data_IF_409279234473
#
_entry.id   IF_409279234473
#
_cell.length_a   1.000
_cell.length_b   1.000
_cell.length_c   1.000
_cell.angle_alpha   90.00
_cell.angle_beta   90.00
_cell.angle_gamma   90.00
#
_symmetry.space_group_name_H-M   'P 1'
#
loop_
_entity.id
_entity.type
_entity.pdbx_description
1 polymer ?
#
# COMPACT_ATOMS: atom_id res chain seq x y z
N UNK A 1 -8.13 20.89 -33.00
CA UNK A 1 -8.21 20.94 -31.12
C UNK A 1 -7.14 22.52 -31.07
N UNK A 2 -7.74 23.21 -29.47
CA UNK A 2 -6.87 24.44 -29.85
C UNK A 2 -5.50 23.88 -28.99
N UNK A 3 -4.33 25.08 -28.65
CA UNK A 3 -2.98 25.00 -28.39
C UNK A 3 -3.72 24.52 -26.56
N UNK A 4 -3.27 23.93 -25.83
CA UNK A 4 -3.46 23.94 -24.30
C UNK A 4 -2.90 25.19 -23.89
N UNK A 5 -3.22 25.77 -22.81
CA UNK A 5 -3.15 27.11 -22.16
C UNK A 5 -2.07 26.44 -20.99
N UNK A 6 -0.49 27.13 -21.32
CA UNK A 6 0.40 26.40 -19.89
C UNK A 6 0.51 27.68 -19.34
N UNK A 7 0.67 27.52 -17.84
CA UNK A 7 1.02 28.77 -16.76
C UNK A 7 1.83 28.62 -16.11
N UNK A 8 2.79 29.36 -15.88
CA UNK A 8 3.87 28.82 -14.66
C UNK A 8 3.72 29.18 -13.57
N UNK A 9 4.24 28.43 -12.38
CA UNK A 9 3.90 28.75 -10.78
C UNK A 9 4.80 28.94 -9.88
N UNK A 10 5.13 29.77 -8.93
CA UNK A 10 5.74 29.95 -7.82
C UNK A 10 7.11 28.84 -7.93
N UNK A 11 6.82 27.69 -8.15
CA UNK A 11 7.70 26.52 -8.11
C UNK A 11 8.76 26.58 -9.61
N UNK A 12 9.68 27.28 -9.87
CA UNK A 12 10.58 27.33 -11.45
C UNK A 12 10.66 25.98 -11.65
N UNK A 13 9.65 25.55 -13.44
CA UNK A 13 9.80 24.67 -14.22
C UNK A 13 8.28 24.21 -14.03
N UNK A 14 7.65 24.37 -12.97
CA UNK A 14 6.42 23.79 -12.26
C UNK A 14 5.11 24.09 -13.24
N UNK A 15 4.49 23.59 -14.06
CA UNK A 15 3.51 24.10 -14.96
C UNK A 15 2.03 23.45 -15.13
N UNK A 16 0.90 24.22 -15.22
CA UNK A 16 -0.10 24.11 -15.15
C UNK A 16 -1.00 24.05 -16.86
N UNK A 17 -1.29 22.68 -17.40
CA UNK A 17 -1.96 23.05 -18.38
C UNK A 17 -2.98 22.89 -18.79
N UNK A 18 -4.09 23.45 -19.03
CA UNK A 18 -5.33 23.45 -19.20
C UNK A 18 -5.31 23.20 -20.76
N UNK A 19 -6.33 21.66 -20.84
CA UNK A 19 -6.50 21.20 -22.56
C UNK A 19 -8.40 21.44 -22.85
N UNK A 20 -8.93 22.32 -23.73
CA UNK A 20 -9.97 22.04 -24.15
C UNK A 20 -10.53 20.21 -24.15
N UNK A 21 -11.91 20.43 -23.49
CA UNK A 21 -12.89 19.03 -23.99
C UNK A 21 -13.47 19.85 -25.08
N UNK A 22 -13.56 18.41 -25.95
CA UNK A 22 -14.49 18.49 -26.97
C UNK A 22 -15.72 17.90 -26.84
N UNK A 23 -16.97 17.80 -26.63
CA UNK A 23 -18.03 17.51 -26.24
C UNK A 23 -18.64 17.06 -27.36
N UNK A 24 -19.29 16.02 -27.65
CA UNK A 24 -19.80 14.87 -28.23
C UNK A 24 -21.01 14.50 -28.01
N UNK A 25 -22.10 14.05 -28.44
CA UNK A 25 -23.44 13.10 -28.77
C UNK A 25 -22.70 11.85 -27.35
N UNK A 26 -22.22 11.63 -27.73
CA UNK A 26 -21.75 10.20 -26.96
C UNK A 26 -20.77 10.36 -25.84
N UNK A 27 -19.95 11.26 -25.48
CA UNK A 27 -19.19 11.59 -24.09
C UNK A 27 -18.34 13.08 -24.43
N UNK A 28 -17.25 12.99 -24.21
CA UNK A 28 -16.29 14.18 -24.86
C UNK A 28 -14.67 13.00 -25.67
N UNK A 29 -13.88 14.10 -26.37
CA UNK A 29 -12.99 13.85 -26.05
C UNK A 29 -11.42 14.86 -25.90
N UNK A 30 -10.50 14.49 -25.48
CA UNK A 30 -9.40 15.79 -25.32
C UNK A 30 -8.05 14.96 -25.64
N UNK A 31 -7.43 15.39 -26.06
CA UNK A 31 -5.63 15.18 -26.07
C UNK A 31 -5.01 15.16 -24.80
N UNK A 32 -5.25 14.67 -23.65
CA UNK A 32 -4.37 15.06 -22.59
C UNK A 32 -3.49 15.28 -22.48
N UNK A 33 -2.45 14.58 -23.24
CA UNK A 33 -0.88 14.93 -23.64
C UNK A 33 -0.65 14.98 -25.13
N UNK A 34 0.27 16.08 -25.85
CA UNK A 34 0.08 15.82 -26.93
C UNK A 34 1.57 16.86 -26.95
N UNK A 35 3.03 16.35 -27.33
CA UNK A 35 4.57 16.56 -27.40
C UNK A 35 4.50 18.20 -27.75
N UNK A 36 4.63 17.89 -29.19
CA UNK A 36 4.32 19.34 -30.00
C UNK A 36 3.48 20.74 -29.75
N UNK A 37 2.58 19.82 -29.35
CA UNK A 37 1.62 21.29 -28.57
C UNK A 37 1.57 21.73 -27.47
N UNK A 38 2.62 20.88 -26.38
CA UNK A 38 3.01 21.35 -25.15
C UNK A 38 4.37 22.43 -25.30
N UNK A 39 4.81 21.55 -26.25
CA UNK A 39 6.32 22.63 -26.42
C UNK A 39 6.02 23.67 -27.25
N UNK A 40 5.34 23.69 -28.34
CA UNK A 40 4.85 24.89 -28.81
C UNK A 40 4.01 26.25 -27.88
N UNK A 41 3.46 25.33 -26.98
CA UNK A 41 2.90 26.34 -25.51
C UNK A 41 3.59 27.02 -24.60
N UNK A 42 5.20 26.59 -24.81
CA UNK A 42 6.25 27.03 -23.90
C UNK A 42 5.96 25.74 -23.31
N UNK A 43 5.96 24.56 -22.94
CA UNK A 43 6.36 23.51 -21.89
C UNK A 43 7.58 23.12 -22.59
N UNK A 44 8.36 22.35 -21.58
CA UNK A 44 9.47 21.30 -21.77
C UNK A 44 9.29 20.33 -23.05
N UNK A 45 10.47 20.03 -23.82
CA UNK A 45 10.24 18.54 -24.02
C UNK A 45 10.43 17.58 -22.93
N UNK A 46 9.24 16.67 -23.30
CA UNK A 46 9.20 15.44 -21.93
C UNK A 46 9.41 14.33 -22.22
N UNK A 47 9.15 13.73 -23.36
CA UNK A 47 9.93 12.30 -24.01
C UNK A 47 9.36 10.91 -23.23
N UNK A 48 8.00 11.03 -23.01
CA UNK A 48 7.56 10.17 -22.11
C UNK A 48 7.69 8.42 -21.84
N UNK A 49 8.29 7.72 -21.49
CA UNK A 49 8.54 6.53 -21.64
C UNK A 49 7.57 5.48 -20.92
N UNK A 50 6.84 5.95 -20.17
CA UNK A 50 6.10 5.03 -19.02
C UNK A 50 5.01 5.84 -18.58
N UNK A 51 3.51 4.75 -18.92
CA UNK A 51 2.53 5.23 -18.22
C UNK A 51 2.27 4.83 -17.66
N UNK A 52 1.59 5.11 -16.05
CA UNK A 52 0.66 4.52 -15.16
C UNK A 52 -0.78 4.89 -15.32
N UNK A 53 -1.51 4.20 -14.77
CA UNK A 53 -2.89 4.79 -14.39
C UNK A 53 -3.16 3.99 -13.14
N UNK A 54 -3.93 4.90 -12.18
CA UNK A 54 -4.12 4.69 -10.86
C UNK A 54 -5.68 4.77 -10.16
N UNK A 55 -6.10 3.73 -10.31
CA UNK A 55 -7.77 3.67 -9.80
C UNK A 55 -7.82 4.01 -8.33
N UNK A 56 -8.36 5.23 -7.71
CA UNK A 56 -8.46 5.47 -6.22
C UNK A 56 -9.76 5.43 -5.97
N UNK A 57 -10.27 4.16 -5.35
CA UNK A 57 -11.96 4.20 -4.64
C UNK A 57 -12.05 4.95 -3.78
N UNK A 58 -11.63 5.73 -3.34
CA UNK A 58 -12.11 6.50 -1.95
C UNK A 58 -11.36 8.02 -1.60
N UNK A 59 -12.68 8.24 -2.03
CA UNK A 59 -12.56 10.08 -1.27
C UNK A 59 -11.39 10.07 0.45
N UNK A 60 -11.01 11.13 0.05
CA UNK A 60 -9.70 11.35 1.62
C UNK A 60 -8.54 10.48 1.02
N UNK A 61 -8.73 9.85 0.38
CA UNK A 61 -7.17 9.11 -0.19
C UNK A 61 -5.83 10.45 -0.52
N UNK A 62 -5.23 10.68 0.41
CA UNK A 62 -4.21 11.56 0.38
C UNK A 62 -2.67 10.87 0.49
N UNK A 63 -1.73 11.59 -0.24
CA UNK A 63 -0.18 10.48 -0.91
C UNK A 63 0.94 11.35 -1.26
N UNK A 64 1.77 11.48 -0.85
CA UNK A 64 2.58 12.19 -1.27
C UNK A 64 3.69 12.85 0.24
N UNK A 65 4.27 14.05 -0.27
CA UNK A 65 5.08 14.86 -0.85
C UNK A 65 6.08 13.56 -1.58
N UNK A 66 6.12 13.29 -2.91
CA UNK A 66 7.10 12.23 -2.78
C UNK A 66 7.95 12.73 -4.66
N UNK A 67 9.30 13.05 -4.29
CA UNK A 67 10.16 14.34 -5.41
C UNK A 67 11.10 12.67 -5.92
N UNK A 68 10.69 12.43 -6.69
CA UNK A 68 11.07 11.38 -7.55
C UNK A 68 12.37 11.88 -8.65
N UNK A 69 13.29 11.34 -9.06
CA UNK A 69 14.20 11.67 -9.93
C UNK A 69 13.88 11.60 -11.30
N UNK A 70 12.45 11.52 -11.56
CA UNK A 70 11.99 12.17 -13.18
C UNK A 70 11.13 13.51 -13.06
N UNK A 71 10.93 13.21 -14.44
CA UNK A 71 10.13 14.72 -14.47
C UNK A 71 8.60 13.44 -14.90
N UNK A 72 7.46 14.21 -15.00
CA UNK A 72 6.12 13.82 -14.68
C UNK A 72 5.05 14.81 -15.21
N UNK A 73 4.31 14.00 -15.72
CA UNK A 73 2.88 14.33 -16.12
C UNK A 73 1.70 14.08 -15.83
N UNK A 74 1.18 14.83 -15.11
CA UNK A 74 -0.08 14.44 -13.89
C UNK A 74 -1.14 14.62 -14.25
N UNK A 75 -2.54 13.81 -14.74
CA UNK A 75 -3.78 14.53 -14.77
C UNK A 75 -4.56 13.51 -14.31
N UNK A 76 -5.84 13.51 -14.49
CA UNK A 76 -7.43 12.88 -13.64
C UNK A 76 -8.05 12.79 -15.08
N UNK A 77 -8.32 11.36 -15.12
CA UNK A 77 -9.13 11.14 -16.62
C UNK A 77 -10.72 10.98 -15.86
N UNK A 78 -10.89 10.10 -14.99
CA UNK A 78 -12.49 10.96 -14.10
C UNK A 78 -12.01 11.16 -12.17
N UNK A 79 -13.36 11.49 -12.29
CA UNK A 79 -13.54 12.38 -11.04
C UNK A 79 -12.52 13.92 -10.53
N UNK A 80 -12.20 13.93 -9.16
CA UNK A 80 -11.46 14.67 -8.92
C UNK A 80 -10.36 14.68 -7.78
N UNK A 81 -9.56 15.55 -8.09
CA UNK A 81 -8.91 15.58 -6.50
C UNK A 81 -8.05 17.20 -6.49
N UNK A 82 -7.53 17.20 -5.36
CA UNK A 82 -6.88 18.85 -5.09
C UNK A 82 -5.21 18.26 -5.07
N UNK A 83 -4.08 18.64 -5.79
CA UNK A 83 -3.38 18.52 -6.40
C UNK A 83 -2.12 19.32 -5.29
N UNK A 84 -1.09 18.90 -4.92
CA UNK A 84 -0.01 20.34 -4.14
C UNK A 84 1.27 19.10 -4.14
N UNK A 85 2.09 20.65 -4.81
CA UNK A 85 3.57 20.51 -5.08
C UNK A 85 4.00 21.11 -4.01
N UNK A 86 5.40 20.90 -3.98
CA UNK A 86 6.61 20.96 -2.93
C UNK A 86 8.16 21.11 -3.47
N UNK A 87 8.92 21.91 -3.68
CA UNK A 87 9.89 22.09 -4.58
C UNK A 87 10.90 21.51 -3.20
N UNK A 88 11.49 20.06 -3.74
CA UNK A 88 12.48 19.88 -2.38
C UNK A 88 13.88 19.71 -3.19
N UNK A 89 14.65 20.36 -4.09
CA UNK A 89 15.41 20.82 -5.40
C UNK A 89 15.84 21.98 -3.84
N UNK A 90 17.39 21.19 -3.65
CA UNK A 90 18.38 22.48 -2.80
C UNK A 90 18.42 23.73 -3.53
N UNK A 91 18.79 24.91 -2.84
CA UNK A 91 18.56 26.48 -3.52
C UNK A 91 17.75 27.08 -2.76
N UNK A 92 17.16 28.35 -3.08
CA UNK A 92 16.07 29.53 -2.44
C UNK A 92 14.96 28.89 -2.81
N UNK A 93 14.49 27.99 -3.68
CA UNK A 93 13.67 27.38 -3.83
C UNK A 93 12.64 26.77 -3.23
N UNK A 94 13.45 26.10 -1.77
CA UNK A 94 13.41 24.39 -0.96
C UNK A 94 12.61 24.87 -0.31
N UNK A 95 11.21 24.21 -0.42
CA UNK A 95 9.88 24.35 0.51
C UNK A 95 8.48 25.02 0.05
N UNK A 96 9.02 25.96 -1.43
CA UNK A 96 7.86 26.74 -1.93
C UNK A 96 7.16 25.43 -2.26
N UNK A 97 5.84 26.28 -2.35
CA UNK A 97 4.21 25.16 -3.03
C UNK A 97 3.47 25.76 -3.27
N UNK A 98 2.92 25.12 -4.38
CA UNK A 98 2.22 25.38 -5.54
C UNK A 98 0.99 24.76 -5.26
N UNK A 99 0.08 25.04 -5.25
CA UNK A 99 -1.78 24.41 -5.12
C UNK A 99 -2.60 24.32 -6.86
N UNK A 100 -3.17 23.08 -7.28
CA UNK A 100 -4.17 23.32 -8.32
C UNK A 100 -5.04 22.16 -8.16
N UNK A 101 -6.52 22.52 -8.25
CA UNK A 101 -7.33 21.59 -8.94
C UNK A 101 -7.47 20.78 -9.51
N UNK A 102 -7.66 19.34 -9.30
CA UNK A 102 -7.63 18.30 -10.72
C UNK A 102 -8.72 17.62 -10.86
N UNK A 103 -9.36 18.12 -12.33
CA UNK A 103 -10.37 17.41 -13.29
C UNK A 103 -9.56 17.40 -14.47
N UNK A 104 -10.69 16.66 -15.05
CA UNK A 104 -10.72 16.39 -16.67
C UNK A 104 -10.08 17.95 -17.15
N UNK A 105 -9.54 17.60 -18.09
CA UNK A 105 -8.98 19.21 -18.79
C UNK A 105 -7.66 19.80 -17.91
N UNK A 106 -7.74 19.34 -16.78
CA UNK A 106 -6.50 19.86 -16.20
C UNK A 106 -5.29 19.00 -15.73
N UNK A 107 -3.91 19.40 -16.45
CA UNK A 107 -2.64 18.51 -16.13
C UNK A 107 -1.75 19.35 -15.33
N UNK A 108 -0.56 18.94 -14.73
CA UNK A 108 0.56 19.22 -14.50
C UNK A 108 1.86 18.79 -15.22
N UNK A 109 2.70 19.56 -15.57
CA UNK A 109 3.98 18.98 -15.83
C UNK A 109 4.60 19.39 -14.10
N UNK A 110 5.51 18.25 -14.14
CA UNK A 110 6.06 18.25 -12.56
C UNK A 110 7.76 18.05 -12.92
N UNK A 111 8.25 18.82 -12.62
CA UNK A 111 10.04 18.63 -12.86
C UNK A 111 10.73 17.28 -11.99
N UNK A 112 11.63 17.10 -11.76
CA UNK A 112 12.25 16.02 -11.01
C UNK A 112 12.53 16.97 -9.28
N UNK A 113 12.51 15.91 -8.97
CA UNK A 113 13.11 16.92 -7.53
C UNK A 113 11.77 17.58 -7.35
N UNK A 114 10.83 17.90 -7.53
CA UNK A 114 9.63 18.70 -7.13
C UNK A 114 8.44 17.72 -6.23
N UNK A 115 8.97 17.67 -5.01
CA UNK A 115 7.14 16.76 -4.43
C UNK A 115 6.06 17.19 -4.89
N UNK A 116 5.40 15.68 -5.49
CA UNK A 116 4.16 15.75 -5.91
C UNK A 116 3.32 15.20 -4.86
N UNK A 117 2.11 16.05 -4.46
CA UNK A 117 1.04 15.11 -3.73
C UNK A 117 -0.73 15.16 -4.28
N UNK A 118 -1.06 14.37 -4.03
CA UNK A 118 -2.82 14.74 -4.29
C UNK A 118 -3.66 14.08 -2.79
N UNK A 119 -4.87 14.57 -3.09
CA UNK A 119 -5.99 14.78 -2.22
C UNK A 119 -7.32 14.27 -2.70
N UNK A 120 -7.81 12.93 -3.13
CA UNK A 120 -8.89 12.82 -4.02
C UNK A 120 -10.01 13.38 -3.18
N UNK A 121 -10.88 13.51 -4.15
CA UNK A 121 -12.18 14.50 -3.53
C UNK A 121 -13.36 13.83 -3.95
N UNK A 122 -12.99 12.75 -4.65
CA UNK A 122 -14.48 12.10 -5.32
C UNK A 122 -13.88 10.13 -5.24
N UNK A 123 -14.90 9.89 -4.74
CA UNK A 123 -14.98 8.24 -5.00
C UNK A 123 -14.40 7.78 -7.10
N UNK A 124 -13.68 6.72 -6.83
CA UNK A 124 -13.11 6.39 -7.96
C UNK A 124 -12.85 7.05 -9.01
N UNK A 125 -11.29 7.78 -8.10
CA UNK A 125 -10.68 9.08 -8.94
C UNK A 125 -9.94 8.40 -9.78
N UNK A 126 -9.33 8.52 -10.93
CA UNK A 126 -8.46 7.57 -12.07
C UNK A 126 -7.51 8.48 -12.54
N UNK A 127 -6.58 8.33 -12.33
CA UNK A 127 -5.16 9.41 -12.35
C UNK A 127 -4.69 8.59 -13.19
N UNK A 128 -3.60 9.82 -13.88
CA UNK A 128 -2.70 8.97 -15.61
C UNK A 128 -1.24 9.90 -14.92
N UNK A 129 -0.41 9.10 -15.01
CA UNK A 129 1.01 9.69 -15.10
C UNK A 129 1.72 9.04 -16.19
N UNK A 130 2.48 10.32 -16.97
CA UNK A 130 3.19 9.73 -18.05
C UNK A 130 4.42 10.36 -17.55
N UNK A 131 5.75 9.30 -17.39
CA UNK A 131 7.03 9.84 -16.69
C UNK A 131 8.18 9.76 -17.31
N UNK A 132 9.23 10.55 -17.36
CA UNK A 132 10.18 10.89 -18.77
C UNK A 132 11.28 9.45 -18.36
N UNK A 133 11.10 8.55 -16.90
CA UNK A 133 11.78 7.64 -16.84
C UNK A 133 11.22 6.69 -16.46
N UNK A 134 11.70 4.82 -16.62
CA UNK A 134 11.21 4.03 -15.73
C UNK A 134 11.12 3.92 -14.27
N UNK A 135 9.81 3.53 -14.05
CA UNK A 135 9.97 3.30 -12.80
C UNK A 135 10.88 2.06 -12.03
N UNK A 136 11.91 2.32 -11.12
CA UNK A 136 12.55 0.95 -10.55
C UNK A 136 12.60 1.01 -8.94
N UNK A 137 12.53 0.08 -8.43
CA UNK A 137 12.88 -0.05 -7.08
C UNK A 137 13.82 0.81 -6.57
N UNK A 138 15.22 0.64 -7.12
CA UNK A 138 16.80 1.92 -6.78
C UNK A 138 16.18 3.62 -7.14
N UNK A 139 15.29 3.34 -7.71
CA UNK A 139 14.75 4.87 -8.06
C UNK A 139 13.89 5.32 -7.30
N UNK A 140 13.06 4.43 -6.90
CA UNK A 140 12.29 4.68 -5.67
C UNK A 140 13.08 5.25 -4.29
N UNK A 141 14.07 3.98 -3.60
CA UNK A 141 14.58 4.23 -3.01
C UNK A 141 14.98 6.16 -2.61
N UNK A 142 15.77 6.65 -4.26
CA UNK A 142 16.61 7.61 -4.03
C UNK A 142 15.52 9.06 -3.91
N UNK A 143 13.96 8.42 -3.40
CA UNK A 143 13.21 9.26 -3.85
C UNK A 143 13.07 10.33 -2.73
N UNK A 144 13.20 11.77 -2.68
CA UNK A 144 12.70 12.75 -1.46
C UNK A 144 11.62 12.44 -1.02
N UNK A 145 11.21 12.80 0.15
CA UNK A 145 9.90 12.68 0.37
C UNK A 145 9.79 13.75 1.23
N UNK A 146 8.41 14.99 1.68
CA UNK A 146 7.95 14.92 3.00
C UNK A 146 7.07 15.35 3.67
N UNK A 147 6.68 15.42 4.53
CA UNK A 147 5.21 15.35 5.35
C UNK A 147 4.01 16.35 4.58
N UNK A 148 3.19 15.34 4.43
CA UNK A 148 1.86 16.00 3.97
C UNK A 148 1.55 17.32 4.64
N UNK A 149 1.25 17.01 6.18
CA UNK A 149 0.71 17.79 7.21
C UNK A 149 1.99 18.64 7.71
N UNK A 150 3.11 18.93 7.09
CA UNK A 150 3.88 19.58 7.50
C UNK A 150 3.46 21.19 7.77
N UNK A 151 3.54 21.83 8.97
CA UNK A 151 2.86 23.10 9.29
C UNK A 151 3.85 23.90 8.30
N UNK A 152 5.12 23.72 8.26
CA UNK A 152 5.93 24.82 7.42
C UNK A 152 5.55 24.89 6.02
N UNK A 153 4.67 23.79 5.38
CA UNK A 153 4.35 24.06 3.83
C UNK A 153 2.72 24.94 3.98
N UNK A 154 1.65 24.89 5.41
CA UNK A 154 0.65 25.18 4.97
C UNK A 154 -0.08 25.42 3.97
N UNK A 155 -0.36 23.65 3.52
CA UNK A 155 -1.03 23.26 2.32
C UNK A 155 -2.43 23.38 2.78
N UNK A 156 -3.45 23.92 2.00
CA UNK A 156 -4.58 24.27 1.96
C UNK A 156 -5.57 22.58 1.72
N UNK A 157 -5.49 21.82 2.58
CA UNK A 157 -5.68 20.34 2.49
C UNK A 157 -7.44 20.48 2.22
N UNK A 158 -8.51 20.38 1.29
CA UNK A 158 -9.59 20.61 1.10
C UNK A 158 -10.89 19.72 2.47
N UNK A 159 -9.67 18.51 2.57
CA UNK A 159 -10.08 17.49 3.66
C UNK A 159 -8.89 17.42 4.73
N UNK A 160 -9.17 17.62 6.00
CA UNK A 160 -8.30 17.58 7.00
C UNK A 160 -7.38 16.62 7.53
N UNK A 161 -6.23 16.62 8.16
CA UNK A 161 -5.76 15.19 8.33
C UNK A 161 -6.49 14.23 8.74
N UNK A 162 -7.38 14.70 9.88
CA UNK A 162 -8.16 13.99 10.71
C UNK A 162 -9.68 12.71 9.77
N UNK A 163 -9.48 13.40 8.35
CA UNK A 163 -10.56 12.80 7.71
C UNK A 163 -9.66 12.36 6.18
N UNK A 164 -8.41 12.01 6.24
CA UNK A 164 -7.44 12.12 5.20
C UNK A 164 -7.33 10.15 5.31
N UNK A 165 -6.66 9.80 4.49
CA UNK A 165 -6.58 8.02 4.39
C UNK A 165 -5.09 8.11 4.00
N UNK A 166 -3.96 8.40 5.15
CA UNK A 166 -2.61 8.39 4.64
C UNK A 166 -2.31 6.55 4.81
N UNK A 167 -1.05 6.82 3.84
CA UNK A 167 0.06 5.53 3.76
C UNK A 167 0.66 5.43 4.83
N UNK A 168 1.48 4.46 5.33
CA UNK A 168 2.21 4.72 6.32
C UNK A 168 4.22 5.33 5.74
N UNK A 169 4.00 5.33 4.64
CA UNK A 169 5.15 6.16 4.08
C UNK A 169 4.72 6.87 4.15
N UNK A 170 3.15 8.19 3.49
CA UNK A 170 3.46 9.69 4.23
C UNK A 170 3.50 10.09 5.44
N UNK A 171 3.18 9.26 6.14
CA UNK A 171 3.01 9.44 7.67
C UNK A 171 4.32 9.23 8.35
N UNK A 172 5.21 8.81 7.75
CA UNK A 172 6.55 8.04 8.04
C UNK A 172 7.60 9.38 7.49
N UNK A 173 7.12 10.18 6.22
CA UNK A 173 7.73 11.28 5.55
C UNK A 173 8.52 12.02 6.65
N UNK A 174 9.41 12.96 6.23
CA UNK A 174 9.49 13.72 7.47
C UNK A 174 9.63 15.00 7.08
N UNK A 175 9.51 15.98 7.98
CA UNK A 175 8.97 17.47 8.23
C UNK A 175 10.74 18.24 7.66
N UNK A 176 10.21 18.97 6.22
CA UNK A 176 11.06 19.65 6.17
C UNK A 176 12.42 20.96 7.23
N UNK A 177 12.06 20.85 8.86
CA UNK A 177 12.63 21.05 9.67
C UNK A 177 12.06 20.16 10.76
N UNK A 178 13.62 19.56 11.61
CA UNK A 178 12.69 18.58 12.52
C UNK A 178 11.94 19.50 13.45
N UNK A 179 10.60 19.04 13.88
CA UNK A 179 10.23 19.20 15.25
C UNK A 179 10.93 19.05 16.19
N UNK A 180 11.30 20.33 16.96
CA UNK A 180 12.07 19.57 18.39
C UNK A 180 11.18 18.60 19.30
N UNK A 181 11.84 17.44 19.05
CA UNK A 181 11.47 16.15 19.85
C UNK A 181 12.44 16.01 20.96
N UNK A 182 12.15 15.40 22.20
CA UNK A 182 12.90 15.17 23.15
C UNK A 182 13.55 13.58 22.91
N UNK A 183 15.04 13.55 22.56
CA UNK A 183 15.66 12.14 22.16
C UNK A 183 15.25 10.88 23.09
N UNK A 184 15.21 9.82 22.77
CA UNK A 184 16.02 8.62 23.30
C UNK A 184 16.07 8.20 22.38
N UNK A 185 17.64 7.58 22.07
CA UNK A 185 18.10 6.93 21.12
C UNK A 185 18.72 5.30 21.28
N UNK A 186 18.88 4.82 19.50
CA UNK A 186 19.32 3.83 19.91
C UNK A 186 19.56 3.22 18.50
N UNK A 187 21.00 3.63 17.98
CA UNK A 187 21.09 3.07 16.49
C UNK A 187 21.78 1.26 16.45
N UNK A 188 22.25 0.77 15.27
CA UNK A 188 22.83 0.34 14.89
C UNK A 188 22.54 -0.50 13.45
N UNK A 189 22.96 -0.46 12.31
CA UNK A 189 23.42 -1.31 11.65
C UNK A 189 23.14 -2.39 10.63
N UNK A 190 22.73 -2.40 9.50
CA UNK A 190 22.54 -3.26 8.56
C UNK A 190 23.43 -3.69 7.46
N UNK A 191 23.67 -4.58 7.79
CA UNK A 191 24.80 -5.54 6.56
C UNK A 191 23.68 -5.84 5.61
N UNK A 192 24.25 -5.84 4.22
CA UNK A 192 23.62 -6.20 2.87
C UNK A 192 24.35 -7.28 2.66
N UNK A 193 23.17 -8.49 2.26
CA UNK A 193 23.34 -9.66 1.69
C UNK A 193 22.17 -9.54 0.53
N UNK A 194 22.93 -10.27 -1.00
CA UNK A 194 22.84 -10.09 -2.17
C UNK A 194 21.38 -10.86 -2.75
N UNK A 195 20.93 -10.32 -3.76
CA UNK A 195 19.47 -10.51 -3.81
C UNK A 195 19.45 -11.63 -4.95
N UNK A 196 18.40 -12.83 -4.57
CA UNK A 196 18.16 -13.75 -5.87
C UNK A 196 16.73 -13.33 -6.36
N UNK A 197 17.05 -13.32 -7.70
CA UNK A 197 15.73 -13.19 -8.78
C UNK A 197 15.14 -14.24 -8.84
N UNK A 198 13.98 -14.25 -8.37
CA UNK A 198 13.04 -15.78 -8.14
C UNK A 198 12.29 -15.49 -9.76
N UNK A 199 12.37 -15.99 -10.50
CA UNK A 199 12.11 -16.90 -12.04
C UNK A 199 10.69 -17.26 -11.41
N UNK A 200 9.14 -17.73 -12.06
CA UNK A 200 8.29 -18.63 -11.86
C UNK A 200 8.97 -19.66 -12.51
N UNK A 201 8.07 -20.37 -11.43
CA UNK A 201 7.35 -21.86 -11.80
C UNK A 201 8.77 -23.07 -12.00
N UNK A 202 9.44 -23.43 -11.14
CA UNK A 202 9.05 -24.92 -10.04
C UNK A 202 9.45 -24.62 -9.05
N UNK A 203 8.48 -25.47 -8.04
CA UNK A 203 8.64 -25.10 -7.17
C UNK A 203 9.29 -26.29 -6.49
N UNK A 204 10.54 -26.31 -5.21
CA UNK A 204 11.60 -27.16 -4.89
C UNK A 204 11.13 -27.73 -3.45
N UNK A 205 11.51 -28.77 -2.77
CA UNK A 205 10.40 -29.26 -1.84
C UNK A 205 10.50 -28.90 -0.87
N UNK A 206 9.98 -27.19 -0.16
CA UNK A 206 9.86 -26.80 1.07
C UNK A 206 8.62 -27.16 1.47
N UNK A 207 8.60 -26.16 2.92
CA UNK A 207 7.09 -26.15 3.28
C UNK A 207 5.86 -25.44 2.56
N UNK A 208 4.97 -25.07 2.52
CA UNK A 208 4.00 -24.13 2.24
C UNK A 208 3.90 -23.24 3.51
N UNK A 209 4.16 -21.70 3.11
CA UNK A 209 3.98 -20.92 3.98
C UNK A 209 3.05 -19.83 4.15
N UNK A 210 2.34 -20.02 5.22
CA UNK A 210 1.40 -19.05 5.56
C UNK A 210 2.10 -18.04 6.55
N UNK A 211 1.68 -16.89 6.03
CA UNK A 211 1.69 -15.44 6.71
C UNK A 211 0.22 -14.83 7.15
N UNK A 212 0.46 -14.36 8.47
CA UNK A 212 -0.63 -13.67 9.10
C UNK A 212 -0.11 -12.27 9.30
N UNK A 213 -0.83 -10.93 9.31
CA UNK A 213 -0.30 -9.76 9.19
C UNK A 213 -1.81 -9.02 9.60
N UNK A 214 -1.87 -8.19 10.96
CA UNK A 214 -2.07 -7.36 11.26
C UNK A 214 -1.49 -5.84 11.26
N UNK A 215 -1.83 -4.66 12.35
CA UNK A 215 -1.13 -4.03 12.68
C UNK A 215 0.26 -3.69 13.64
N UNK A 216 0.01 -3.90 14.60
CA UNK A 216 1.03 -4.16 15.75
C UNK A 216 1.70 -5.31 16.02
N UNK A 217 1.11 -6.56 15.56
CA UNK A 217 1.84 -7.70 15.58
C UNK A 217 1.82 -8.65 16.95
N UNK A 218 0.90 -8.05 17.95
CA UNK A 218 0.92 -8.54 19.17
C UNK A 218 -0.43 -9.17 19.53
N UNK A 219 -1.73 -8.67 18.50
CA UNK A 219 -3.09 -9.47 19.25
C UNK A 219 -3.14 -10.07 17.97
N UNK A 220 -3.90 -9.87 16.67
CA UNK A 220 -4.79 -10.82 16.15
C UNK A 220 -3.45 -11.62 14.97
N UNK A 221 -2.66 -11.31 14.44
CA UNK A 221 -1.59 -11.87 13.45
C UNK A 221 -1.06 -12.92 14.91
N UNK A 222 -0.50 -12.45 15.80
CA UNK A 222 0.01 -12.91 16.78
C UNK A 222 -0.69 -14.02 17.30
N UNK A 223 -2.06 -14.01 17.78
CA UNK A 223 -2.58 -15.20 18.10
C UNK A 223 -3.16 -16.18 16.96
N UNK A 224 -3.18 -15.76 15.78
CA UNK A 224 -3.33 -16.79 14.91
C UNK A 224 -2.28 -17.18 14.56
N UNK A 225 -0.59 -17.29 14.60
CA UNK A 225 0.48 -17.63 14.54
C UNK A 225 0.35 -18.72 15.69
N UNK A 226 0.30 -18.36 16.99
CA UNK A 226 0.58 -19.20 18.16
C UNK A 226 -0.51 -20.67 18.03
N UNK A 227 -2.07 -19.88 17.39
CA UNK A 227 -3.45 -21.15 17.31
C UNK A 227 -2.66 -22.08 16.11
N UNK A 228 -2.51 -21.51 15.04
CA UNK A 228 -1.85 -22.13 13.83
C UNK A 228 -1.28 -22.63 13.85
N UNK A 229 0.17 -22.22 14.46
CA UNK A 229 1.72 -23.59 15.42
C UNK A 229 0.60 -25.08 16.06
N UNK A 230 0.10 -24.25 16.60
CA UNK A 230 -0.29 -25.78 18.02
C UNK A 230 -0.86 -26.54 17.12
N UNK A 231 -1.53 -26.48 15.48
CA UNK A 231 -2.59 -27.77 14.84
C UNK A 231 -1.61 -28.61 14.05
N UNK A 232 0.03 -28.14 14.48
CA UNK A 232 1.23 -29.15 14.04
C UNK A 232 0.37 -29.55 12.74
N UNK A 233 0.36 -28.56 11.99
CA UNK A 233 -0.17 -29.27 10.37
C UNK A 233 0.78 -29.11 9.61
N UNK A 234 1.23 -30.62 9.21
CA UNK A 234 2.71 -31.39 8.10
C UNK A 234 3.12 -30.31 7.07
N UNK A 235 4.04 -30.28 6.45
CA UNK A 235 4.22 -29.09 5.14
C UNK A 235 3.47 -27.64 5.06
N UNK A 236 3.10 -27.26 6.10
CA UNK A 236 2.80 -26.62 6.42
C UNK A 236 3.43 -25.39 7.47
N UNK A 237 4.61 -23.88 7.19
CA UNK A 237 5.18 -23.10 7.69
C UNK A 237 4.06 -21.86 8.09
N UNK A 238 3.97 -21.44 9.55
CA UNK A 238 3.21 -20.34 9.33
C UNK A 238 4.20 -19.19 10.31
N UNK A 239 3.66 -18.18 10.02
CA UNK A 239 4.64 -17.15 10.66
C UNK A 239 3.52 -15.64 10.67
N UNK A 240 4.07 -14.80 11.43
CA UNK A 240 3.16 -13.83 11.85
C UNK A 240 4.09 -12.71 11.41
N UNK A 241 3.78 -11.20 11.16
CA UNK A 241 4.33 -9.80 11.17
C UNK A 241 3.27 -9.09 11.29
N UNK A 242 3.43 -7.00 11.53
CA UNK A 242 3.04 -6.22 12.00
C UNK A 242 3.51 -5.27 10.60
N UNK A 243 2.03 -4.96 9.92
CA UNK A 243 2.20 -3.72 9.11
C UNK A 243 2.50 -2.24 10.05
N UNK A 244 2.95 -2.20 11.20
CA UNK A 244 3.87 -1.27 12.39
C UNK A 244 3.87 -2.31 13.42
N UNK A 245 4.76 -3.21 13.27
CA UNK A 245 4.76 -3.79 14.54
C UNK A 245 5.33 -3.41 15.94
N UNK A 246 5.04 -3.65 17.11
CA UNK A 246 5.83 -3.33 18.29
C UNK A 246 7.29 -4.13 18.32
N UNK A 247 7.89 -4.53 17.81
CA UNK A 247 9.43 -5.07 17.38
C UNK A 247 9.43 -5.41 18.62
N UNK A 248 9.86 -6.91 18.87
CA UNK A 248 10.01 -7.20 20.12
C UNK A 248 9.07 -7.41 21.19
N UNK A 249 8.19 -6.76 21.36
CA UNK A 249 7.01 -7.38 22.63
C UNK A 249 6.26 -8.58 22.50
N UNK A 250 5.84 -8.96 23.31
CA UNK A 250 5.35 -10.03 23.92
C UNK A 250 3.50 -10.21 22.88
N UNK A 251 3.14 -10.72 22.79
CA UNK A 251 1.68 -11.11 22.94
C UNK A 251 0.90 -10.53 23.67
N UNK A 252 -0.24 -9.18 23.11
CA UNK A 252 -0.47 -8.50 24.34
C UNK A 252 -1.36 -9.61 25.38
N UNK A 253 -1.76 -8.97 26.62
CA UNK A 253 -2.01 -10.48 27.66
C UNK A 253 -3.11 -10.62 27.54
N UNK A 254 -4.52 -9.90 27.35
CA UNK A 254 -5.86 -10.31 27.24
C UNK A 254 -5.61 -11.39 25.86
N UNK A 255 -5.20 -11.22 24.96
CA UNK A 255 -4.69 -12.24 23.60
C UNK A 255 -4.03 -13.49 23.76
N UNK A 256 -2.96 -13.58 24.76
CA UNK A 256 -2.17 -13.99 25.33
C UNK A 256 -2.71 -15.27 26.42
N UNK A 257 -3.88 -14.52 27.16
CA UNK A 257 -4.41 -15.63 28.44
C UNK A 257 -5.59 -16.56 27.08
N UNK A 258 -5.88 -15.88 26.22
CA UNK A 258 -6.60 -16.93 25.02
C UNK A 258 -5.84 -18.08 24.50
N UNK A 259 -4.29 -18.13 24.30
CA UNK A 259 -3.88 -19.10 24.01
C UNK A 259 -3.18 -20.23 24.99
N UNK A 260 -3.86 -20.12 26.00
CA UNK A 260 -3.85 -21.22 27.24
C UNK A 260 -3.92 -22.42 26.37
N UNK A 261 -3.44 -23.57 26.80
CA UNK A 261 -3.59 -24.80 26.41
C UNK A 261 -3.61 -25.09 25.16
N UNK A 262 -3.25 -24.44 23.75
CA UNK A 262 -3.34 -24.48 22.62
C UNK A 262 -1.76 -23.84 22.22
N UNK A 263 -1.42 -22.94 22.51
CA UNK A 263 0.39 -22.59 22.11
C UNK A 263 0.88 -22.13 22.78
N UNK A 264 2.65 -21.91 22.69
CA UNK A 264 3.25 -21.53 23.45
C UNK A 264 2.82 -19.42 23.09
N UNK A 265 2.36 -18.88 23.88
CA UNK A 265 2.48 -17.59 23.35
C UNK A 265 3.36 -16.75 23.53
N UNK A 266 4.99 -17.37 24.84
CA UNK A 266 5.85 -16.77 25.31
C UNK A 266 6.77 -16.85 24.26
N UNK A 267 7.00 -17.53 23.12
CA UNK A 267 7.80 -17.64 22.28
C UNK A 267 7.62 -16.86 20.94
N UNK A 268 6.13 -16.21 20.98
CA UNK A 268 5.89 -15.00 20.60
C UNK A 268 6.93 -14.14 20.59
N UNK A 269 7.25 -13.13 19.72
CA UNK A 269 7.58 -11.94 19.04
C UNK A 269 7.75 -10.81 18.57
N UNK A 270 6.83 -10.09 18.05
CA UNK A 270 6.71 -8.96 17.46
C UNK A 270 7.03 -8.23 16.42
N UNK A 271 7.57 -8.73 14.97
CA UNK A 271 8.36 -8.17 13.99
C UNK A 271 7.62 -7.65 13.17
N UNK A 272 8.25 -6.54 12.38
CA UNK A 272 8.02 -5.94 11.27
C UNK A 272 7.81 -6.73 10.11
N UNK A 273 6.55 -6.47 9.53
CA UNK A 273 6.65 -7.03 7.76
C UNK A 273 7.78 -6.56 7.17
N UNK A 274 8.54 -7.03 6.61
CA UNK A 274 9.27 -6.57 5.37
C UNK A 274 9.09 -7.45 4.36
N UNK A 275 9.69 -6.71 2.82
CA UNK A 275 10.10 -7.77 2.00
C UNK A 275 10.55 -9.00 1.99
N UNK A 276 10.87 -9.88 2.66
CA UNK A 276 11.46 -10.88 2.57
C UNK A 276 10.58 -12.10 3.88
N UNK A 277 9.63 -11.49 4.25
CA UNK A 277 8.55 -12.23 4.51
C UNK A 277 7.91 -12.20 3.58
N UNK A 278 7.11 -11.44 2.68
CA UNK A 278 6.04 -11.11 1.57
C UNK A 278 6.65 -11.95 0.68
N UNK A 279 8.07 -11.91 0.08
CA UNK A 279 8.66 -12.55 -1.28
C UNK A 279 8.45 -14.04 -0.78
N UNK A 280 8.69 -14.74 1.15
CA UNK A 280 8.83 -15.69 1.26
C UNK A 280 7.55 -16.78 1.48
N UNK A 281 6.28 -15.72 1.78
CA UNK A 281 4.84 -16.20 1.87
C UNK A 281 4.46 -17.13 0.50
N UNK A 282 3.92 -17.82 0.94
CA UNK A 282 2.75 -18.84 0.45
C UNK A 282 1.64 -17.76 0.13
N UNK A 283 1.13 -17.56 0.94
CA UNK A 283 -0.61 -16.73 1.35
C UNK A 283 0.30 -15.86 2.00
N UNK A 284 -0.51 -14.90 2.18
CA UNK A 284 -0.77 -14.08 3.32
C UNK A 284 -2.17 -13.78 3.56
N UNK A 285 -2.48 -14.16 5.17
CA UNK A 285 -3.62 -13.95 5.39
C UNK A 285 -3.75 -12.37 6.19
N UNK A 286 -4.45 -11.40 5.63
CA UNK A 286 -4.37 -9.71 6.70
C UNK A 286 -5.75 -10.05 7.41
N UNK A 287 -6.09 -9.33 8.73
CA UNK A 287 -6.71 -9.58 9.94
C UNK A 287 -7.64 -8.50 9.14
N UNK A 288 -7.84 -7.47 8.69
CA UNK A 288 -8.76 -6.43 7.56
C UNK A 288 -8.59 -5.74 6.50
N UNK A 289 -8.67 -5.34 5.39
CA UNK A 289 -9.13 -4.73 4.48
C UNK A 289 -7.63 -3.82 4.10
N UNK A 290 -7.38 -2.86 5.56
CA UNK A 290 -6.03 -2.09 5.58
C UNK A 290 -5.05 -2.27 5.89
N UNK A 291 -5.02 -3.91 6.40
CA UNK A 291 -3.75 -4.58 6.15
C UNK A 291 -3.00 -5.04 4.94
N UNK A 292 -4.20 -5.65 3.75
CA UNK A 292 -4.11 -6.10 2.43
C UNK A 292 -3.79 -4.61 1.85
N UNK A 293 -4.68 -3.52 2.01
CA UNK A 293 -4.01 -2.58 1.31
C UNK A 293 -3.04 -1.77 1.23
N UNK A 294 -2.24 -2.10 2.74
CA UNK A 294 -0.83 -1.71 3.15
C UNK A 294 0.16 -2.04 2.33
N UNK A 295 0.07 -3.66 2.10
CA UNK A 295 0.80 -5.33 1.59
C UNK A 295 0.87 -4.14 0.20
N UNK A 296 -0.04 -4.11 -0.16
CA UNK A 296 -0.75 -3.75 -1.99
C UNK A 296 0.28 -2.44 -2.57
N UNK A 297 -0.06 -1.35 -1.48
CA UNK A 297 0.61 -0.13 -1.54
C UNK A 297 1.88 -0.12 -1.42
N UNK A 298 2.42 -1.23 -0.78
CA UNK A 298 4.18 -1.12 -0.65
C UNK A 298 4.39 -2.67 -1.38
N UNK A 299 4.13 -3.60 -2.01
CA UNK A 299 4.69 -4.85 -2.99
C UNK A 299 3.40 -4.78 -3.38
N UNK A 300 3.42 -3.73 -4.29
CA UNK A 300 1.77 -4.46 -5.63
C UNK A 300 2.09 -5.85 -6.11
N UNK A 301 3.15 -6.55 -6.05
CA UNK A 301 3.07 -7.45 -6.97
C UNK A 301 2.59 -8.86 -6.07
N UNK A 302 2.52 -8.89 -4.87
CA UNK A 302 1.92 -9.57 -3.74
C UNK A 302 0.34 -9.87 -3.91
N UNK A 303 -0.15 -8.89 -4.49
CA UNK A 303 -1.85 -9.19 -4.98
C UNK A 303 -2.82 -10.09 -5.06
N UNK A 304 -1.87 -10.74 -6.03
CA UNK A 304 -2.23 -12.92 -6.00
C UNK A 304 -1.96 -13.42 -4.96
N UNK A 305 -1.72 -13.52 -3.86
CA UNK A 305 -1.48 -13.99 -2.34
C UNK A 305 -1.41 -13.28 -1.44
N UNK A 306 -2.46 -12.63 -1.54
CA UNK A 306 -2.55 -11.38 -0.27
C UNK A 306 -4.23 -11.35 -0.40
N UNK A 307 -4.53 -11.87 1.11
CA UNK A 307 -6.07 -12.15 1.03
C UNK A 307 -7.24 -11.36 2.74
N UNK A 308 -8.04 -10.89 3.11
CA UNK A 308 -8.59 -11.15 4.29
C UNK A 308 -8.89 -12.28 4.54
N UNK A 309 -8.70 -12.48 5.80
CA UNK A 309 -8.50 -14.07 6.54
C UNK A 309 -10.30 -14.54 6.25
N UNK A 310 -11.18 -13.48 6.66
CA UNK A 310 -12.38 -14.20 6.50
C UNK A 310 -13.11 -14.55 5.18
N UNK A 311 -12.17 -13.83 4.09
CA UNK A 311 -12.55 -13.94 2.47
C UNK A 311 -12.06 -15.70 2.10
N UNK A 312 -10.61 -15.36 2.72
CA UNK A 312 -9.92 -16.79 2.62
C UNK A 312 -11.17 -17.91 3.19
N UNK A 313 -11.12 -17.63 4.67
CA UNK A 313 -12.02 -19.00 4.91
C UNK A 313 -13.25 -19.02 4.34
N UNK A 314 -13.74 -18.41 3.62
CA UNK A 314 -15.16 -18.48 3.30
C UNK A 314 -14.63 -19.01 1.68
N UNK A 315 -13.84 -19.06 0.85
CA UNK A 315 -13.74 -19.01 -0.88
C UNK A 315 -12.91 -20.47 -0.65
N UNK A 316 -12.21 -20.87 0.45
CA UNK A 316 -11.07 -22.05 0.23
C UNK A 316 -12.35 -23.68 0.57
N UNK A 317 -13.77 -23.04 1.02
CA UNK A 317 -14.50 -24.25 1.04
C UNK A 317 -14.78 -24.38 0.16
N UNK A 318 -14.92 -23.76 -0.55
CA UNK A 318 -15.78 -23.78 -2.56
C UNK A 318 -14.44 -24.09 -3.10
N UNK A 319 -12.84 -24.61 -2.93
CA UNK A 319 -12.25 -25.10 -3.83
C UNK A 319 -13.19 -26.17 -4.31
N UNK A 320 -12.44 -26.08 -5.92
CA UNK A 320 -12.99 -27.63 -6.80
C UNK A 320 -12.51 -28.66 -6.17
N UNK A 321 -12.84 -29.62 -6.08
CA UNK A 321 -12.17 -30.82 -5.62
C UNK A 321 -11.04 -31.53 -7.03
N UNK A 322 -10.36 -31.78 -6.61
CA UNK A 322 -8.93 -31.91 -7.26
C UNK A 322 -7.57 -30.97 -6.98
N UNK A 323 -8.40 -29.90 -6.56
CA UNK A 323 -7.63 -28.65 -6.27
C UNK A 323 -5.86 -29.36 -6.20
N UNK A 324 -5.18 -28.10 -6.08
CA UNK A 324 -3.71 -28.57 -5.84
C UNK A 324 -3.73 -27.37 -4.65
N UNK A 325 -2.07 -27.48 -4.08
CA UNK A 325 -1.78 -26.15 -3.41
C UNK A 325 -1.66 -24.91 -3.73
N UNK A 326 -1.18 -25.47 -4.97
CA UNK A 326 -0.46 -23.76 -5.59
C UNK A 326 -1.86 -23.56 -6.42
N UNK A 327 -2.94 -23.84 -6.47
CA UNK A 327 -4.64 -23.60 -7.45
C UNK A 327 -5.25 -22.84 -6.24
N UNK A 328 -5.25 -22.52 -4.76
CA UNK A 328 -5.44 -21.95 -3.55
C UNK A 328 -5.66 -20.74 -3.99
N UNK A 329 -3.80 -19.79 -4.02
CA UNK A 329 -3.92 -18.05 -4.12
C UNK A 329 -4.67 -17.73 -5.66
N UNK A 330 -4.63 -18.97 -6.90
CA UNK A 330 -5.42 -18.67 -7.89
C UNK A 330 -6.99 -18.50 -7.36
N UNK A 331 -7.35 -19.62 -6.84
CA UNK A 331 -9.04 -19.63 -6.79
C UNK A 331 -9.52 -18.31 -5.72
N UNK A 332 -8.54 -17.97 -4.85
CA UNK A 332 -9.20 -16.96 -3.83
C UNK A 332 -8.76 -15.76 -4.55
N UNK A 333 -7.80 -15.68 -5.66
CA UNK A 333 -7.62 -14.00 -6.46
C UNK A 333 -9.12 -13.85 -7.53
N UNK A 334 -9.90 -15.30 -8.34
CA UNK A 334 -10.63 -15.17 -9.21
C UNK A 334 -11.75 -15.07 -8.47
N UNK A 335 -12.13 -15.18 -7.14
CA UNK A 335 -13.47 -14.82 -6.16
C UNK A 335 -13.07 -13.85 -5.13
N UNK A 336 -12.47 -13.25 -5.22
CA UNK A 336 -12.16 -11.87 -4.64
C UNK A 336 -13.29 -11.15 -4.39
N UNK A 337 -14.02 -11.38 -3.22
CA UNK A 337 -14.60 -10.14 -2.77
C UNK A 337 -14.47 -9.76 -1.19
N UNK A 338 -14.51 -8.88 -0.82
CA UNK A 338 -14.16 -8.50 0.18
C UNK A 338 -15.20 -7.67 1.19
N UNK A 339 -16.30 -8.14 2.03
CA UNK A 339 -17.26 -7.37 3.06
C UNK A 339 -16.19 -7.29 4.42
N UNK A 340 -17.56 -6.41 5.04
CA UNK A 340 -16.95 -5.53 6.29
C UNK A 340 -16.91 -7.02 7.43
N UNK A 341 -17.97 -8.31 7.30
CA UNK A 341 -17.67 -9.41 7.90
C UNK A 341 -16.41 -10.23 7.84
N UNK A 342 -15.24 -9.77 6.54
CA UNK A 342 -13.90 -11.10 6.44
C UNK A 342 -13.35 -10.27 7.33
N UNK A 343 -13.61 -9.02 8.35
CA UNK A 343 -12.20 -8.37 8.96
C UNK A 343 -12.61 -9.15 10.49
N UNK A 344 -11.29 -8.78 11.04
CA UNK A 344 -11.51 -9.05 12.54
C UNK A 344 -11.19 -8.11 13.24
N UNK A 345 -12.05 -7.61 14.19
CA UNK A 345 -12.02 -6.42 14.56
C UNK A 345 -10.70 -6.12 15.82
N UNK A 346 -10.37 -5.23 15.79
CA UNK A 346 -9.24 -4.87 16.29
C UNK A 346 -9.17 -5.00 18.07
N UNK A 347 -8.84 -5.93 18.64
CA UNK A 347 -8.96 -5.90 20.32
C UNK A 347 -8.30 -4.94 21.51
N UNK A 348 -7.29 -4.58 20.65
CA UNK A 348 -5.95 -3.15 21.48
C UNK A 348 -7.14 -2.26 22.28
N UNK A 349 -6.85 -2.61 23.28
CA UNK A 349 -7.10 -1.30 24.61
C UNK A 349 -8.12 -1.36 24.59
N UNK A 350 -9.13 -2.66 24.49
CA UNK A 350 -10.53 -2.93 24.18
C UNK A 350 -11.43 -3.89 25.43
N UNK A 351 -10.53 -4.06 25.96
CA UNK A 351 -10.52 -5.07 27.43
C UNK A 351 -10.78 -6.63 27.14
N UNK A 352 -11.43 -7.65 28.05
CA UNK A 352 -11.46 -8.76 27.58
C UNK A 352 -12.62 -9.19 26.55
N UNK A 353 -13.30 -8.66 26.68
CA UNK A 353 -14.77 -8.95 25.60
C UNK A 353 -14.46 -8.68 24.32
N UNK A 354 -13.68 -7.65 24.22
CA UNK A 354 -13.21 -7.53 22.72
C UNK A 354 -12.27 -8.66 22.11
N UNK A 355 -10.90 -8.79 22.88
CA UNK A 355 -9.87 -9.99 22.86
C UNK A 355 -10.78 -11.39 22.53
N UNK A 356 -11.65 -11.56 23.66
CA UNK A 356 -12.53 -13.08 23.08
C UNK A 356 -13.17 -12.93 21.61
N UNK A 357 -14.08 -11.94 21.44
CA UNK A 357 -14.40 -11.93 20.34
C UNK A 357 -13.65 -12.01 19.50
N UNK A 358 -12.02 -11.29 19.01
CA UNK A 358 -11.31 -11.49 18.28
C UNK A 358 -10.69 -13.08 18.12
N UNK A 359 -10.77 -13.49 18.82
CA UNK A 359 -10.01 -14.57 19.43
C UNK A 359 -10.69 -15.73 18.68
N UNK A 360 -11.98 -15.78 18.90
CA UNK A 360 -13.94 -16.47 17.98
C UNK A 360 -13.26 -15.76 16.72
N UNK A 361 -13.22 -15.06 16.33
CA UNK A 361 -13.49 -14.86 14.81
C UNK A 361 -12.22 -15.22 14.14
N UNK A 362 -11.21 -15.63 14.77
CA UNK A 362 -10.06 -16.07 14.18
C UNK A 362 -9.85 -17.85 13.98
N UNK A 363 -10.26 -18.41 15.82
CA UNK A 363 -10.76 -19.66 15.69
C UNK A 363 -11.07 -20.32 14.65
N UNK A 364 -13.02 -19.15 14.08
CA UNK A 364 -13.73 -20.14 13.05
C UNK A 364 -13.05 -19.71 11.80
N UNK A 365 -12.65 -18.82 11.45
CA UNK A 365 -11.40 -18.87 10.07
C UNK A 365 -10.44 -20.04 9.84
N UNK A 366 -9.76 -20.07 10.53
CA UNK A 366 -8.64 -21.18 10.66
C UNK A 366 -9.04 -22.20 11.08
N UNK A 367 -10.11 -22.69 12.00
CA UNK A 367 -10.99 -24.24 11.48
C UNK A 367 -11.97 -24.43 9.97
N UNK A 368 -11.35 -23.38 9.61
CA UNK A 368 -11.82 -23.53 8.00
C UNK A 368 -10.57 -23.84 6.89
N UNK A 369 -9.68 -23.01 7.44
CA UNK A 369 -8.06 -22.72 6.52
C UNK A 369 -7.50 -24.07 6.74
N UNK A 370 -6.76 -24.20 8.45
CA UNK A 370 -6.08 -25.23 8.42
C UNK A 370 -6.17 -26.91 7.63
N UNK A 371 -7.26 -27.03 7.89
CA UNK A 371 -7.83 -28.49 7.51
C UNK A 371 -7.76 -28.76 6.05
N UNK A 372 -8.38 -27.66 5.29
CA UNK A 372 -8.20 -27.42 4.07
C UNK A 372 -7.21 -27.22 3.41
N UNK A 373 -5.89 -26.81 4.04
CA UNK A 373 -5.04 -26.62 3.25
C UNK A 373 -3.58 -27.96 3.51
N UNK A 374 -4.33 -28.20 4.72
CA UNK A 374 -3.71 -29.93 5.23
C UNK A 374 -3.91 -30.99 4.04
N UNK A 375 -5.22 -31.03 3.76
CA UNK A 375 -6.15 -31.96 2.83
C UNK A 375 -5.26 -31.59 1.73
N UNK A 376 -5.25 -30.64 1.13
CA UNK A 376 -4.00 -30.78 0.10
C UNK A 376 -2.60 -30.74 -0.23
N UNK A 377 -1.84 -30.34 0.72
CA UNK A 377 -0.71 -30.71 1.17
C UNK A 377 -0.34 -32.64 0.90
N UNK A 378 -1.55 -33.10 2.02
CA UNK A 378 -1.80 -34.36 2.27
C UNK A 378 -1.69 -35.35 0.40
N UNK A 379 -2.33 -34.63 0.10
CA UNK A 379 -2.49 -35.09 -1.57
C UNK A 379 -0.83 -34.69 -2.09
N UNK A 380 -0.26 -34.08 -2.30
CA UNK A 380 1.01 -33.88 -2.89
C UNK A 380 2.18 -34.88 -2.35
N UNK A 381 2.25 -35.17 -0.98
CA UNK A 381 3.32 -36.10 -0.95
C UNK A 381 2.42 -37.79 -0.63
#
# INVERSE_FOLDING_TARGET
MNEPDVRSTEIPGLLVVSSSLQETPDGWFTENWHDAKLESAGGPSFNPVQHNVTLVQRRGVTRGFHAEPWDRYVSVLSGSAFGAWVDLREGEGYGRVATQELSLGTSVFVPRGVGNAHQVLEDGTTFSYLLSEHWTPEARERTKTANLFDPALQIPWPISRDYSVLSERDLAAPYLSMPKAKSTGLGSMFRRSAVHIGRGDERGAGPYRVLFVCTANICRSAYADVVARASRARGIEFASAGTHALVGEPIDPPMGGLTAGRGEARSHRAQQLDRGLVDEADLILTMAPEHRRYILDEWPQAATKTFVIGHAAREIQSLPAGSRLGDVTKHLWQHRSTGQRDAVSDPYRRGQAAAITAAQAIDTHLESIIPALQTLVDRQG
#
